data_IF_474955625657
#
_entry.id   IF_474955625657
#
_cell.length_a   1.000
_cell.length_b   1.000
_cell.length_c   1.000
_cell.angle_alpha   90.00
_cell.angle_beta   90.00
_cell.angle_gamma   90.00
#
_symmetry.space_group_name_H-M   'P 1'
#
loop_
_entity.id
_entity.type
_entity.pdbx_description
1 polymer ?
#
# COMPACT_ATOMS: atom_id res chain seq x y z
N UNK A 1 0.93 -36.81 -37.52
CA UNK A 1 0.28 -37.12 -35.99
C UNK A 1 1.43 -36.78 -34.44
N UNK A 2 2.75 -37.41 -34.49
CA UNK A 2 2.84 -37.05 -33.19
C UNK A 2 3.39 -35.57 -32.70
N UNK A 3 4.25 -35.10 -34.24
CA UNK A 3 4.86 -33.81 -33.83
C UNK A 3 4.19 -32.51 -33.21
N UNK A 4 2.94 -32.63 -34.47
CA UNK A 4 1.65 -31.79 -33.56
C UNK A 4 1.54 -31.79 -32.32
N UNK A 5 1.46 -33.41 -31.99
CA UNK A 5 1.21 -33.55 -30.03
C UNK A 5 1.98 -32.67 -29.44
N UNK A 6 2.91 -32.74 -29.64
CA UNK A 6 4.57 -32.70 -29.06
C UNK A 6 4.35 -30.74 -28.94
N UNK A 7 4.22 -30.02 -29.56
CA UNK A 7 3.79 -28.69 -30.42
C UNK A 7 2.63 -28.47 -29.45
N UNK A 8 1.46 -29.10 -29.50
CA UNK A 8 0.38 -29.02 -28.34
C UNK A 8 0.30 -29.21 -26.91
N UNK A 9 1.27 -29.82 -26.51
CA UNK A 9 1.80 -30.03 -24.84
C UNK A 9 2.77 -29.01 -24.75
N UNK A 10 3.44 -28.53 -25.33
CA UNK A 10 4.73 -27.91 -25.55
C UNK A 10 4.25 -26.22 -24.93
N UNK A 11 2.74 -25.62 -26.42
CA UNK A 11 2.34 -24.30 -25.92
C UNK A 11 1.26 -24.57 -25.22
N UNK A 12 0.63 -25.64 -24.27
CA UNK A 12 -0.01 -25.87 -23.11
C UNK A 12 0.79 -25.27 -22.09
N UNK A 13 1.84 -26.16 -21.83
CA UNK A 13 2.86 -25.68 -20.73
C UNK A 13 3.01 -24.04 -20.89
N UNK A 14 3.29 -23.64 -22.19
CA UNK A 14 3.92 -22.14 -21.84
C UNK A 14 2.72 -21.34 -21.36
N UNK A 15 1.60 -21.77 -21.45
CA UNK A 15 0.48 -20.89 -21.25
C UNK A 15 0.02 -20.68 -19.69
N UNK A 16 0.16 -22.23 -19.23
CA UNK A 16 0.33 -22.59 -17.39
C UNK A 16 1.35 -21.35 -16.98
N UNK A 17 2.58 -21.35 -17.50
CA UNK A 17 3.67 -20.17 -17.02
C UNK A 17 2.75 -18.90 -17.31
N UNK A 18 2.59 -18.36 -17.52
CA UNK A 18 1.83 -16.99 -17.83
C UNK A 18 0.54 -16.68 -16.59
N UNK A 19 -0.07 -17.91 -16.66
CA UNK A 19 -1.18 -17.31 -15.76
C UNK A 19 -0.90 -17.60 -14.45
N UNK A 20 0.50 -18.01 -13.81
CA UNK A 20 0.91 -17.44 -12.61
C UNK A 20 1.45 -16.43 -12.26
N UNK A 21 2.35 -15.28 -12.86
CA UNK A 21 2.65 -14.15 -13.29
C UNK A 21 1.82 -12.90 -12.61
N UNK A 22 0.77 -13.22 -13.01
CA UNK A 22 -0.48 -12.38 -12.93
C UNK A 22 -1.35 -12.18 -11.95
N UNK A 23 -1.21 -12.92 -10.57
CA UNK A 23 -1.49 -12.13 -8.94
C UNK A 23 -0.74 -12.02 -8.04
N UNK A 24 -0.09 -10.77 -8.59
CA UNK A 24 0.84 -10.06 -7.91
C UNK A 24 -0.32 -8.98 -7.07
N UNK A 25 -1.53 -9.03 -6.33
CA UNK A 25 -2.00 -8.90 -5.24
C UNK A 25 -1.59 -7.01 -5.09
N UNK A 26 -1.84 -6.21 -5.70
CA UNK A 26 -1.55 -4.77 -5.61
C UNK A 26 -2.69 -4.61 -4.78
N UNK A 27 -2.34 -4.41 -3.23
CA UNK A 27 -2.98 -4.28 -2.11
C UNK A 27 -3.72 -2.48 -2.31
N UNK A 28 -4.40 -2.17 -3.05
CA UNK A 28 -4.66 -0.87 -3.26
C UNK A 28 -5.35 -0.27 -2.49
N UNK A 29 -5.04 1.00 -1.06
CA UNK A 29 -5.93 1.59 -0.54
C UNK A 29 -7.15 2.71 -1.02
N UNK A 30 -8.29 2.70 -1.46
CA UNK A 30 -8.56 4.08 -2.06
C UNK A 30 -9.07 4.92 -1.01
N UNK A 31 -8.50 6.04 -1.22
CA UNK A 31 -8.87 7.00 -0.20
C UNK A 31 -9.77 8.27 -0.65
N UNK A 32 -10.63 8.63 0.04
CA UNK A 32 -11.53 9.82 -0.13
C UNK A 32 -10.80 11.37 -0.08
N UNK A 33 -11.26 12.34 -1.26
CA UNK A 33 -10.38 13.58 -0.52
C UNK A 33 -11.05 13.92 1.21
N UNK A 34 -10.25 14.37 1.89
CA UNK A 34 -10.50 14.77 3.36
C UNK A 34 -9.84 13.48 4.22
N UNK A 35 -10.65 13.54 5.13
CA UNK A 35 -10.33 12.75 6.39
C UNK A 35 -10.94 11.20 5.79
N UNK A 36 -9.76 10.05 5.98
CA UNK A 36 -10.39 8.82 6.24
C UNK A 36 -9.45 7.76 7.23
N UNK A 37 -10.45 6.69 8.09
CA UNK A 37 -9.95 5.57 9.24
C UNK A 37 -9.42 4.71 8.17
N UNK A 38 -8.10 4.41 8.23
CA UNK A 38 -7.68 3.36 7.55
C UNK A 38 -6.70 1.82 8.62
N UNK A 39 -6.89 1.02 8.56
CA UNK A 39 -6.38 -0.04 9.50
C UNK A 39 -5.16 -0.59 8.38
N UNK A 40 -4.50 -0.58 7.97
CA UNK A 40 -3.08 -1.16 7.50
C UNK A 40 -2.85 -2.71 7.74
N UNK A 41 -3.43 -3.48 7.02
CA UNK A 41 -3.10 -4.84 6.87
C UNK A 41 -1.73 -5.17 6.32
N UNK A 42 -0.82 -4.57 6.78
CA UNK A 42 0.75 -5.18 6.22
C UNK A 42 1.35 -5.90 7.51
N UNK A 43 2.22 -6.75 7.01
CA UNK A 43 3.27 -7.57 7.39
C UNK A 43 4.16 -6.71 8.46
N UNK A 44 5.11 -5.95 7.27
CA UNK A 44 5.96 -5.28 8.18
C UNK A 44 5.77 -4.07 8.44
N UNK A 45 6.17 -3.07 9.62
CA UNK A 45 6.05 -1.80 10.27
C UNK A 45 6.84 -0.93 9.45
N UNK A 46 6.48 0.13 9.05
CA UNK A 46 7.24 1.38 8.65
C UNK A 46 7.25 3.04 8.92
N UNK A 47 8.29 3.57 8.50
CA UNK A 47 7.85 4.88 9.02
C UNK A 47 6.74 5.63 8.41
N UNK A 48 5.83 6.56 8.83
CA UNK A 48 5.07 7.62 8.06
C UNK A 48 5.30 8.27 7.21
N UNK A 49 6.63 8.73 7.24
CA UNK A 49 7.91 9.64 6.18
C UNK A 49 7.33 8.85 5.37
N UNK A 50 7.86 7.07 5.55
CA UNK A 50 8.06 6.41 3.96
C UNK A 50 6.72 6.70 3.45
N UNK A 51 5.40 6.66 4.13
CA UNK A 51 4.25 6.38 3.28
C UNK A 51 3.63 7.50 2.53
N UNK A 52 4.07 8.88 3.20
CA UNK A 52 4.59 10.23 2.48
C UNK A 52 4.73 10.25 1.48
N UNK A 53 6.47 10.29 1.64
CA UNK A 53 6.72 10.19 0.39
C UNK A 53 6.60 9.46 -0.70
N UNK A 54 5.93 8.29 -0.72
CA UNK A 54 5.15 7.57 -1.69
C UNK A 54 3.68 7.91 -2.15
N UNK A 55 3.08 8.51 -1.34
CA UNK A 55 1.87 9.51 -1.43
C UNK A 55 2.04 11.31 -1.29
N UNK A 56 2.22 11.67 -1.89
CA UNK A 56 2.49 13.13 -1.94
C UNK A 56 0.93 13.76 -2.01
N UNK A 57 -0.25 13.17 -2.18
CA UNK A 57 -1.39 13.19 -1.75
C UNK A 57 -1.62 13.61 -0.46
N UNK A 58 -1.16 12.90 0.35
CA UNK A 58 -1.40 12.61 2.28
C UNK A 58 -0.63 14.25 2.80
N UNK A 59 -1.93 15.07 3.66
CA UNK A 59 -1.91 15.71 4.11
C UNK A 59 -1.34 15.81 5.57
N UNK A 60 -2.11 14.63 6.14
CA UNK A 60 -1.67 14.51 7.55
C UNK A 60 -1.82 12.82 7.86
N UNK A 61 -0.78 12.09 8.68
CA UNK A 61 -1.66 10.82 9.37
C UNK A 61 -1.30 11.19 11.15
N UNK A 62 -2.57 10.55 11.43
CA UNK A 62 -2.22 11.02 12.78
C UNK A 62 -3.04 9.01 13.51
N UNK A 63 -2.73 8.78 15.10
CA UNK A 63 -3.63 7.80 16.12
C UNK A 63 -3.38 8.18 17.29
N UNK A 64 -4.45 7.92 18.04
CA UNK A 64 -4.65 8.06 19.46
C UNK A 64 -3.74 7.04 19.99
N UNK A 65 -2.72 7.51 20.98
CA UNK A 65 -2.10 6.71 22.31
C UNK A 65 -2.80 7.35 23.37
N UNK A 66 -3.70 6.45 23.80
CA UNK A 66 -4.43 6.56 25.47
C UNK A 66 -5.12 8.36 25.10
N UNK A 67 -4.69 9.25 25.86
CA UNK A 67 -5.36 10.72 25.81
C UNK A 67 -4.59 11.51 25.05
N UNK A 68 -3.34 11.22 24.38
CA UNK A 68 -2.57 11.96 23.33
C UNK A 68 -3.12 11.41 22.00
N UNK A 69 -2.67 12.66 20.98
CA UNK A 69 -2.70 12.48 19.39
C UNK A 69 -1.40 12.75 19.36
N UNK A 70 -0.82 11.43 18.38
CA UNK A 70 0.43 11.51 17.48
C UNK A 70 0.46 11.72 16.16
N UNK A 71 1.03 12.97 15.62
CA UNK A 71 0.70 13.21 14.30
C UNK A 71 1.77 13.82 13.95
N UNK A 72 1.36 13.37 12.19
CA UNK A 72 2.62 14.01 11.02
C UNK A 72 1.79 14.75 9.95
N UNK A 73 2.03 15.80 9.84
CA UNK A 73 2.15 16.70 8.68
C UNK A 73 3.10 17.00 7.60
N UNK A 74 2.19 16.78 6.73
CA UNK A 74 2.81 17.13 5.50
C UNK A 74 2.77 18.38 4.63
N UNK A 75 2.85 19.69 5.14
CA UNK A 75 2.48 20.75 4.60
C UNK A 75 3.79 21.81 4.88
N UNK A 76 4.82 21.21 5.16
CA UNK A 76 6.11 22.03 5.06
C UNK A 76 7.26 21.24 5.34
N UNK A 77 7.53 20.11 5.00
CA UNK A 77 9.46 19.42 4.54
C UNK A 77 8.66 18.13 5.79
N UNK A 78 7.58 18.29 6.84
CA UNK A 78 7.47 17.03 7.72
C UNK A 78 7.10 18.23 9.01
N UNK A 79 5.86 18.80 9.58
CA UNK A 79 6.05 19.30 10.63
C UNK A 79 4.95 18.11 11.20
N UNK A 80 5.53 17.60 11.92
CA UNK A 80 5.18 16.61 13.17
C UNK A 80 6.25 15.53 13.65
N UNK A 81 5.57 14.49 14.57
CA UNK A 81 7.14 13.46 14.58
C UNK A 81 6.73 12.38 13.80
N UNK A 82 7.89 11.85 13.24
CA UNK A 82 8.22 10.42 12.69
C UNK A 82 7.76 9.51 13.35
N UNK A 83 6.56 8.92 12.91
CA UNK A 83 6.39 7.89 13.70
C UNK A 83 6.14 6.30 12.94
N UNK A 84 6.12 4.79 13.72
CA UNK A 84 6.11 3.94 13.22
C UNK A 84 4.69 2.92 12.85
N UNK A 85 4.10 2.83 11.63
CA UNK A 85 3.02 2.51 11.62
C UNK A 85 3.01 1.23 11.71
N UNK A 86 2.53 0.59 12.68
CA UNK A 86 2.26 -0.86 12.80
C UNK A 86 0.58 -1.72 12.31
N UNK A 87 1.00 -2.90 11.96
CA UNK A 87 0.14 -3.68 11.60
C UNK A 87 -0.98 -3.77 12.33
N UNK A 88 -2.52 -3.84 11.81
CA UNK A 88 -3.52 -3.81 12.64
C UNK A 88 -3.81 -2.77 13.36
N UNK A 89 -3.25 -1.44 13.50
CA UNK A 89 -3.66 -0.14 13.87
C UNK A 89 -4.62 0.60 13.15
N UNK A 90 -5.39 1.06 13.45
CA UNK A 90 -6.07 2.07 12.91
C UNK A 90 -5.53 3.69 12.85
N UNK A 91 -5.43 4.64 11.87
CA UNK A 91 -4.69 5.79 11.82
C UNK A 91 -5.82 6.40 11.13
N UNK A 92 -5.84 7.61 11.42
CA UNK A 92 -6.47 9.08 10.91
C UNK A 92 -5.45 9.74 9.32
N UNK A 93 -5.87 9.18 8.32
CA UNK A 93 -5.22 9.80 7.16
C UNK A 93 -5.90 10.81 6.55
N UNK A 94 -5.36 11.97 6.41
CA UNK A 94 -6.05 12.91 5.42
C UNK A 94 -5.22 13.51 4.05
N UNK A 95 -6.44 13.46 3.27
CA UNK A 95 -5.54 13.30 1.75
C UNK A 95 -6.32 14.42 0.90
N UNK A 96 -5.91 15.27 0.29
CA UNK A 96 -5.83 16.54 -0.58
C UNK A 96 -6.72 16.42 -1.87
N UNK A 97 -7.27 15.17 -2.14
CA UNK A 97 -7.73 14.65 -3.26
C UNK A 97 -7.84 13.33 -3.08
N UNK A 98 -8.74 12.53 -3.65
CA UNK A 98 -9.37 10.94 -4.06
C UNK A 98 -7.86 10.34 -4.78
N UNK A 99 -7.57 9.18 -3.92
CA UNK A 99 -5.92 8.34 -4.22
C UNK A 99 -6.05 7.44 -3.74
N UNK A 100 -5.37 6.25 -4.67
CA UNK A 100 -5.22 4.91 -4.22
C UNK A 100 -3.64 4.53 -3.74
N UNK A 101 -3.48 4.56 -2.37
CA UNK A 101 -2.31 4.74 -2.00
C UNK A 101 -1.18 3.40 -1.74
N UNK A 102 -0.33 4.00 -2.86
CA UNK A 102 1.30 2.94 -2.71
C UNK A 102 1.93 2.42 -1.23
N UNK A 103 1.61 1.52 -0.54
CA UNK A 103 2.15 0.86 0.15
C UNK A 103 4.12 0.29 -0.32
N UNK A 104 4.71 0.92 0.96
CA UNK A 104 6.35 0.24 0.67
C UNK A 104 6.11 -1.42 0.86
N UNK A 105 6.63 -1.64 -0.23
CA UNK A 105 6.70 -3.14 -0.04
C UNK A 105 8.45 -3.41 -0.04
N UNK A 106 8.22 -4.47 1.21
CA UNK A 106 10.19 -4.91 1.39
C UNK A 106 9.84 -6.37 1.53
N UNK A 107 10.78 -6.84 0.73
CA UNK A 107 10.81 -7.86 0.06
C UNK A 107 11.74 -8.88 1.22
#
# INVERSE_FOLDING_TARGET
MKLNFIFLIAFSLFLICFAVISSIDYYSIDLVKGKNNVTFNITDSFYVETLVKLNPEIEAVSFQEGDEIVGYVNFLEGIGENFVIFPNKTYEVIVKENVSLSLPYYN
#
